data_IF_454654324419
#
_entry.id   IF_454654324419
#
_cell.length_a   1.000
_cell.length_b   1.000
_cell.length_c   1.000
_cell.angle_alpha   90.00
_cell.angle_beta   90.00
_cell.angle_gamma   90.00
#
_symmetry.space_group_name_H-M   'P 1'
#
loop_
_entity.id
_entity.type
_entity.pdbx_description
1 polymer ?
#
# COMPACT_ATOMS: atom_id res chain seq x y z
N UNK A 1 7.28 7.52 -11.69
CA UNK A 1 6.23 7.71 -12.21
C UNK A 1 4.93 7.68 -11.39
N UNK A 2 3.95 8.07 -12.21
CA UNK A 2 2.40 7.74 -11.20
C UNK A 2 1.85 7.29 -12.01
N UNK A 3 1.55 5.70 -11.58
CA UNK A 3 0.71 4.64 -11.74
C UNK A 3 -0.98 4.79 -11.29
N UNK A 4 -2.07 4.39 -12.67
CA UNK A 4 -3.15 4.28 -12.30
C UNK A 4 -3.68 2.60 -11.97
N UNK A 5 -3.97 2.05 -11.58
CA UNK A 5 -4.06 0.72 -11.53
C UNK A 5 -5.45 0.26 -11.04
N UNK A 6 -6.48 -0.54 -11.51
CA UNK A 6 -7.33 -1.21 -10.61
C UNK A 6 -7.28 -2.34 -10.14
N UNK A 7 -7.78 -2.87 -9.20
CA UNK A 7 -7.97 -3.96 -8.43
C UNK A 7 -8.63 -5.15 -9.13
N UNK A 8 -8.12 -6.25 -9.28
CA UNK A 8 -9.06 -7.64 -9.99
C UNK A 8 -9.93 -8.21 -8.80
N UNK A 9 -9.77 -8.42 -7.81
CA UNK A 9 -10.37 -8.89 -6.86
C UNK A 9 -11.73 -8.19 -6.29
N UNK A 10 -11.37 -6.58 -6.61
CA UNK A 10 -12.58 -5.60 -5.56
C UNK A 10 -12.36 -4.65 -6.59
N UNK A 11 -13.53 -3.91 -6.33
CA UNK A 11 -14.10 -2.56 -7.39
C UNK A 11 -12.90 -1.31 -6.71
N UNK A 12 -11.77 -1.34 -6.85
CA UNK A 12 -11.14 -0.23 -5.95
C UNK A 12 -10.34 -0.05 -7.52
N UNK A 13 -10.12 1.23 -7.24
CA UNK A 13 -8.85 2.07 -8.29
C UNK A 13 -7.85 2.56 -7.22
N UNK A 14 -6.83 2.85 -7.56
CA UNK A 14 -5.45 2.85 -7.07
C UNK A 14 -4.65 3.63 -7.91
N UNK A 15 -4.18 4.78 -7.35
CA UNK A 15 -3.43 5.87 -7.54
C UNK A 15 -1.82 5.75 -6.59
N UNK A 16 -0.95 5.36 -7.13
CA UNK A 16 0.20 5.02 -6.81
C UNK A 16 1.68 5.69 -7.69
N UNK A 17 2.11 6.45 -6.98
CA UNK A 17 3.57 7.21 -7.12
C UNK A 17 4.82 5.94 -6.83
N UNK A 18 5.32 5.73 -8.22
CA UNK A 18 6.70 4.77 -7.61
C UNK A 18 8.40 5.11 -7.78
N UNK A 19 9.02 5.03 -7.08
CA UNK A 19 10.34 4.82 -8.40
C UNK A 19 10.84 3.87 -9.04
N UNK A 20 10.20 4.28 -10.56
CA UNK A 20 10.75 3.42 -11.40
C UNK A 20 12.08 2.87 -12.23
N UNK A 21 13.12 4.22 -11.42
CA UNK A 21 14.30 3.90 -11.77
C UNK A 21 14.97 2.53 -10.65
N UNK A 22 14.74 2.21 -9.89
CA UNK A 22 14.95 1.19 -8.76
C UNK A 22 13.62 0.08 -8.80
N UNK A 23 13.02 -0.14 -9.20
CA UNK A 23 11.73 -0.91 -9.42
C UNK A 23 11.01 -0.52 -10.64
N UNK A 24 11.53 -0.70 -11.97
CA UNK A 24 11.00 -0.74 -13.38
C UNK A 24 9.79 -1.41 -12.92
N UNK A 25 7.84 -1.06 -13.91
CA UNK A 25 7.02 -1.21 -13.60
C UNK A 25 6.33 -0.73 -15.45
N UNK A 26 5.81 -2.04 -16.09
CA UNK A 26 5.40 -1.60 -17.62
C UNK A 26 3.56 -1.48 -17.46
N UNK A 27 3.48 -0.95 -18.55
CA UNK A 27 1.90 -0.84 -18.58
C UNK A 27 1.39 -2.19 -18.76
N UNK A 28 0.39 -2.54 -17.96
CA UNK A 28 0.07 -4.31 -18.47
C UNK A 28 -0.04 -5.18 -17.24
N UNK A 29 1.44 -5.36 -16.60
CA UNK A 29 1.69 -5.79 -15.18
C UNK A 29 0.49 -5.55 -14.33
N UNK A 30 1.20 -6.65 -13.65
CA UNK A 30 0.00 -7.50 -12.21
C UNK A 30 0.95 -7.08 -11.33
N UNK A 31 0.42 -6.93 -9.84
CA UNK A 31 1.30 -6.52 -8.94
C UNK A 31 0.25 -6.92 -7.06
N UNK A 32 1.29 -7.82 -6.74
CA UNK A 32 0.19 -7.96 -5.51
C UNK A 32 0.56 -6.93 -4.28
N UNK A 33 -0.32 -5.79 -4.14
CA UNK A 33 0.28 -4.89 -3.05
C UNK A 33 -0.67 -5.38 -1.45
N UNK A 34 0.27 -5.28 -0.58
CA UNK A 34 -0.40 -5.30 0.70
C UNK A 34 0.05 -4.21 1.71
N UNK A 35 -1.26 -3.90 2.40
CA UNK A 35 -0.99 -2.45 3.67
C UNK A 35 -0.66 -3.23 4.92
N UNK A 36 0.36 -3.02 5.45
CA UNK A 36 0.32 -3.44 6.83
C UNK A 36 0.78 -1.71 7.70
N UNK A 37 0.64 -2.25 9.13
CA UNK A 37 1.15 -1.06 10.46
C UNK A 37 1.95 -1.97 11.07
N UNK A 38 2.85 -2.55 10.34
CA UNK A 38 4.26 -3.42 11.23
C UNK A 38 4.59 -3.87 10.30
N UNK A 39 6.11 -4.38 10.30
CA UNK A 39 6.95 -5.41 9.30
C UNK A 39 7.25 -5.91 10.14
N UNK A 40 6.75 -6.65 11.11
CA UNK A 40 7.08 -7.66 12.07
C UNK A 40 6.25 -9.25 11.94
N UNK A 41 6.44 -10.07 12.15
CA UNK A 41 5.13 -11.08 11.84
C UNK A 41 4.43 -11.70 12.80
N UNK A 42 4.53 -11.39 14.25
CA UNK A 42 4.18 -11.27 15.29
C UNK A 42 3.02 -10.21 15.47
N UNK A 43 3.08 -9.18 14.59
CA UNK A 43 1.78 -8.40 14.48
C UNK A 43 2.29 -7.24 15.87
N UNK A 44 3.14 -7.32 16.50
CA UNK A 44 3.28 -6.50 17.48
C UNK A 44 3.79 -4.72 16.53
N UNK A 45 3.27 -3.72 17.38
CA UNK A 45 3.17 -2.53 17.22
C UNK A 45 4.20 -1.87 16.50
N UNK A 46 4.56 -1.13 15.36
CA UNK A 46 5.66 -0.65 15.33
C UNK A 46 7.09 0.01 16.66
N UNK A 47 7.49 -0.01 16.89
CA UNK A 47 8.16 0.80 17.65
C UNK A 47 8.75 2.63 16.98
N UNK A 48 8.81 2.75 16.06
CA UNK A 48 9.20 3.77 15.03
C UNK A 48 10.28 3.85 15.15
N UNK A 49 11.32 2.98 14.95
CA UNK A 49 12.61 2.58 14.73
C UNK A 49 13.63 1.87 13.43
N UNK A 50 13.89 1.94 12.78
CA UNK A 50 14.17 1.13 11.35
C UNK A 50 15.11 1.38 11.26
N UNK A 51 16.17 -0.29 11.59
CA UNK A 51 17.73 -0.36 11.67
C UNK A 51 18.06 -0.96 9.77
N UNK A 52 18.26 -0.67 8.95
CA UNK A 52 18.26 -1.10 7.62
C UNK A 52 19.68 -2.12 7.86
N UNK A 53 20.88 -2.36 9.23
CA UNK A 53 21.62 -3.24 9.35
C UNK A 53 21.10 -4.41 10.29
N UNK A 54 20.14 -4.57 10.78
CA UNK A 54 18.85 -5.57 11.17
C UNK A 54 18.91 -6.59 10.45
N UNK A 55 19.74 -7.04 9.83
CA UNK A 55 19.37 -8.89 8.70
C UNK A 55 18.81 -9.67 9.56
N UNK A 56 18.57 -9.10 11.09
CA UNK A 56 18.30 -10.59 11.59
C UNK A 56 17.19 -11.10 11.80
N UNK A 57 16.60 -10.04 11.42
CA UNK A 57 14.92 -10.66 11.77
C UNK A 57 14.10 -10.14 10.32
N UNK A 58 13.65 -11.78 10.13
CA UNK A 58 12.77 -12.17 8.90
C UNK A 58 12.10 -11.62 9.04
N UNK A 59 11.62 -10.46 8.80
CA UNK A 59 10.00 -9.12 8.26
C UNK A 59 9.38 -10.12 7.47
N UNK A 60 8.33 -9.61 7.14
CA UNK A 60 7.03 -8.90 5.86
C UNK A 60 7.82 -8.69 4.62
N UNK A 61 8.73 -7.99 5.09
CA UNK A 61 9.10 -7.26 3.67
C UNK A 61 10.07 -7.98 2.85
N UNK A 62 10.85 -8.77 3.62
CA UNK A 62 11.31 -10.38 2.59
C UNK A 62 10.39 -11.11 1.41
N UNK A 63 9.34 -10.90 1.74
CA UNK A 63 8.62 -11.44 0.50
C UNK A 63 8.32 -10.74 -0.45
N UNK A 64 8.13 -9.27 -0.44
CA UNK A 64 7.69 -8.50 -1.34
C UNK A 64 9.50 -7.85 -2.12
N UNK A 65 9.21 -7.18 -3.19
CA UNK A 65 10.32 -6.61 -3.85
C UNK A 65 10.47 -4.82 -3.68
N UNK A 66 9.18 -4.18 -3.49
CA UNK A 66 9.39 -2.97 -3.59
C UNK A 66 8.69 -2.86 -2.38
N UNK A 67 9.11 -1.97 -0.96
CA UNK A 67 8.61 -1.35 0.11
C UNK A 67 8.58 0.21 0.22
N UNK A 68 7.67 0.47 0.94
CA UNK A 68 7.35 2.26 1.48
C UNK A 68 6.55 2.09 2.52
N UNK A 69 7.38 2.97 3.17
CA UNK A 69 7.21 3.41 4.70
C UNK A 69 6.37 5.08 4.23
N UNK A 70 5.25 5.39 4.89
CA UNK A 70 4.29 6.36 5.04
C UNK A 70 2.97 6.29 5.83
N UNK A 71 2.46 7.95 6.25
CA UNK A 71 1.27 8.35 6.97
C UNK A 71 0.31 8.52 6.14
N UNK A 72 -1.07 8.16 6.44
CA UNK A 72 -2.21 8.41 6.33
C UNK A 72 -2.35 9.95 6.44
N UNK A 73 -2.71 10.56 5.71
CA UNK A 73 -2.76 12.20 5.72
C UNK A 73 -4.23 12.92 5.58
N UNK A 74 -4.95 12.00 5.17
CA UNK A 74 -6.77 12.60 4.98
C UNK A 74 -7.17 11.45 4.52
N UNK A 75 -8.60 10.96 4.88
CA UNK A 75 -9.54 10.01 4.89
C UNK A 75 -10.66 10.97 4.42
N UNK A 76 -11.39 11.05 3.32
CA UNK A 76 -12.38 11.11 2.34
C UNK A 76 -13.22 10.31 2.54
N UNK A 77 -14.69 10.44 2.71
CA UNK A 77 -15.96 9.63 2.24
C UNK A 77 -16.51 9.88 1.11
N UNK A 78 -17.35 9.18 0.38
CA UNK A 78 -17.66 9.06 -1.04
C UNK A 78 -19.16 10.17 -0.32
N UNK A 79 -18.75 11.58 -0.68
CA UNK A 79 -20.38 12.20 -0.74
C UNK A 79 -21.56 11.72 -1.36
N UNK A 80 -21.07 11.04 -2.91
CA UNK A 80 -22.28 10.17 -3.41
C UNK A 80 -22.93 9.44 -2.58
N UNK A 81 -22.36 8.48 -2.19
CA UNK A 81 -23.58 6.98 -1.63
C UNK A 81 -24.25 7.99 -0.84
N UNK A 82 -24.58 9.11 0.15
CA UNK A 82 -25.05 9.79 1.06
C UNK A 82 -26.03 9.89 0.61
N UNK A 83 -25.96 10.84 -0.45
CA UNK A 83 -27.68 11.51 -1.28
C UNK A 83 -28.46 10.47 -1.82
N UNK A 84 -27.98 9.60 -2.27
CA UNK A 84 -28.90 8.04 -2.75
C UNK A 84 -29.41 7.54 -1.88
N UNK A 85 -29.15 7.69 -0.42
CA UNK A 85 -29.39 7.02 0.86
C UNK A 85 -31.03 7.60 1.16
N UNK A 86 -30.66 9.13 1.11
CA UNK A 86 -31.82 9.77 1.54
C UNK A 86 -33.01 10.45 0.93
N UNK A 87 -33.14 9.78 -0.58
CA UNK A 87 -33.73 9.47 -1.72
C UNK A 87 -34.81 8.30 -1.59
N UNK A 88 -34.53 7.76 -0.57
CA UNK A 88 -35.28 6.37 -0.73
C UNK A 88 -36.10 6.25 1.13
#
# INVERSE_FOLDING_TARGET
SRLHCESESFKMELILDVNTQIYPVDIGDKFRLVLCTTLREDGISDDGHFSPLDESAMTRANSFEYVMYGKVYRIEGDETATESASKL
#
